data_IF_594437822225
#
_entry.id   IF_594437822225
#
_cell.length_a   1.000
_cell.length_b   1.000
_cell.length_c   1.000
_cell.angle_alpha   90.00
_cell.angle_beta   90.00
_cell.angle_gamma   90.00
#
_symmetry.space_group_name_H-M   'P 1'
#
loop_
_entity.id
_entity.type
_entity.pdbx_description
1 polymer ?
#
# COMPACT_ATOMS: atom_id res chain seq x y z
N UNK A 1 -33.12 -9.52 -38.01
CA UNK A 1 -32.14 -10.79 -37.58
C UNK A 1 -31.42 -9.74 -36.28
N UNK A 2 -31.91 -9.38 -34.96
CA UNK A 2 -31.21 -8.91 -33.86
C UNK A 2 -31.90 -10.11 -32.85
N UNK A 3 -31.30 -10.77 -32.71
CA UNK A 3 -31.60 -11.84 -31.61
C UNK A 3 -30.42 -13.21 -31.26
N UNK A 4 -29.15 -13.43 -31.70
CA UNK A 4 -28.05 -14.15 -31.69
C UNK A 4 -27.03 -13.21 -30.73
N UNK A 5 -26.78 -12.40 -31.02
CA UNK A 5 -25.76 -11.57 -30.16
C UNK A 5 -26.00 -10.97 -28.58
N UNK A 6 -26.55 -11.20 -27.81
CA UNK A 6 -27.56 -11.40 -26.47
C UNK A 6 -27.40 -12.41 -26.05
N UNK A 7 -26.66 -13.26 -26.12
CA UNK A 7 -27.01 -14.60 -25.16
C UNK A 7 -25.56 -15.10 -25.10
N UNK A 8 -24.55 -14.26 -24.47
CA UNK A 8 -23.58 -15.02 -24.41
C UNK A 8 -22.66 -14.17 -23.44
N UNK A 9 -22.79 -13.48 -22.76
CA UNK A 9 -22.10 -12.38 -21.35
C UNK A 9 -22.54 -12.87 -20.44
N UNK A 10 -23.47 -14.05 -19.95
CA UNK A 10 -23.87 -14.16 -18.76
C UNK A 10 -23.03 -15.32 -17.49
N UNK A 11 -21.96 -15.43 -18.22
CA UNK A 11 -21.23 -16.39 -17.70
C UNK A 11 -19.57 -16.41 -17.36
N UNK A 12 -19.15 -15.18 -18.03
CA UNK A 12 -17.26 -15.37 -17.96
C UNK A 12 -16.95 -14.06 -17.75
N UNK A 13 -17.37 -13.44 -16.92
CA UNK A 13 -16.89 -11.81 -16.95
C UNK A 13 -16.79 -11.64 -15.26
N UNK A 14 -17.80 -12.38 -14.20
CA UNK A 14 -17.12 -12.27 -12.94
C UNK A 14 -15.73 -12.36 -12.15
N UNK A 15 -15.44 -13.60 -12.71
CA UNK A 15 -14.16 -13.90 -12.37
C UNK A 15 -12.88 -13.24 -12.29
N UNK A 16 -12.66 -12.85 -13.77
CA UNK A 16 -11.86 -12.26 -14.05
C UNK A 16 -11.59 -10.75 -13.87
N UNK A 17 -12.88 -10.23 -13.43
CA UNK A 17 -12.85 -8.43 -12.79
C UNK A 17 -12.31 -9.03 -11.46
N UNK A 18 -12.55 -10.06 -10.86
CA UNK A 18 -12.07 -10.47 -9.02
C UNK A 18 -10.81 -10.81 -9.52
N UNK A 19 -10.28 -10.93 -10.15
CA UNK A 19 -8.68 -11.53 -10.04
C UNK A 19 -7.97 -10.39 -10.41
N UNK A 20 -8.03 -9.28 -11.65
CA UNK A 20 -7.70 -8.29 -11.85
C UNK A 20 -7.34 -7.30 -10.97
N UNK A 21 -8.86 -7.08 -9.78
CA UNK A 21 -8.72 -6.66 -8.81
C UNK A 21 -7.86 -6.87 -7.75
N UNK A 22 -7.34 -8.13 -7.62
CA UNK A 22 -6.52 -8.69 -6.42
C UNK A 22 -5.37 -8.51 -6.82
N UNK A 23 -4.82 -8.57 -8.25
CA UNK A 23 -3.25 -8.49 -8.79
C UNK A 23 -3.34 -6.85 -8.99
N UNK A 24 -4.29 -5.97 -9.07
CA UNK A 24 -3.82 -4.47 -8.57
C UNK A 24 -3.57 -4.13 -7.77
N UNK A 25 -4.45 -4.97 -6.34
CA UNK A 25 -3.91 -4.99 -5.15
C UNK A 25 -2.63 -4.94 -4.57
N UNK A 26 -2.13 -6.21 -5.43
CA UNK A 26 -0.52 -6.82 -4.49
C UNK A 26 0.36 -6.39 -5.33
N UNK A 27 0.30 -5.50 -6.96
CA UNK A 27 1.20 -4.30 -7.34
C UNK A 27 1.11 -3.01 -6.21
N UNK A 28 -0.10 -2.70 -5.65
CA UNK A 28 0.22 -1.29 -5.11
C UNK A 28 0.80 -2.11 -4.04
N UNK A 29 0.43 -3.13 -3.20
CA UNK A 29 1.25 -2.91 -1.99
C UNK A 29 2.94 -3.68 -2.83
N UNK A 30 3.38 -4.32 -3.70
CA UNK A 30 4.74 -3.94 -3.81
C UNK A 30 5.38 -2.75 -4.42
N UNK A 31 4.64 -2.45 -4.99
CA UNK A 31 5.30 -0.38 -5.36
C UNK A 31 5.60 0.22 -4.21
N UNK A 32 4.44 0.02 -2.86
CA UNK A 32 4.58 0.51 -1.57
C UNK A 32 5.63 0.38 -0.75
N UNK A 33 5.99 -1.48 -0.96
CA UNK A 33 7.25 -2.00 -0.45
C UNK A 33 8.62 -1.49 -0.95
N UNK A 34 8.64 -1.15 -2.14
CA UNK A 34 10.04 -0.25 -2.99
C UNK A 34 10.07 0.78 -2.25
N UNK A 35 9.44 1.23 -2.06
CA UNK A 35 9.10 2.55 -1.39
C UNK A 35 9.71 3.16 -0.15
N UNK A 36 8.92 2.05 0.66
CA UNK A 36 9.28 2.17 2.13
C UNK A 36 10.91 1.28 2.53
N UNK A 37 11.37 0.27 1.40
CA UNK A 37 12.78 -0.07 1.35
C UNK A 37 13.53 1.03 1.22
N UNK A 38 13.09 1.80 0.29
CA UNK A 38 14.23 2.60 0.57
C UNK A 38 14.33 4.14 1.30
N UNK A 39 13.20 4.57 1.34
CA UNK A 39 13.22 5.49 2.42
C UNK A 39 13.21 5.29 3.55
N UNK A 40 12.45 4.26 4.07
CA UNK A 40 12.30 3.16 5.62
C UNK A 40 12.66 2.06 5.91
N UNK A 41 13.49 1.84 5.25
CA UNK A 41 13.98 0.50 5.29
C UNK A 41 13.96 -0.26 6.90
N UNK A 42 14.06 0.39 7.87
CA UNK A 42 13.57 0.04 9.16
C UNK A 42 12.29 -0.45 9.60
N UNK A 43 11.05 0.79 9.00
CA UNK A 43 9.97 0.40 9.04
C UNK A 43 9.37 -0.79 8.28
N UNK A 44 9.89 -0.78 6.79
CA UNK A 44 9.72 -1.67 5.52
C UNK A 44 10.38 -3.41 6.56
N UNK A 45 11.43 -3.61 7.67
CA UNK A 45 11.36 -4.68 7.72
C UNK A 45 10.90 -5.06 9.14
N UNK A 46 10.76 -4.25 9.78
CA UNK A 46 9.00 -4.01 10.65
C UNK A 46 8.22 -4.49 10.92
N UNK A 47 7.45 -4.21 8.84
CA UNK A 47 5.77 -4.93 9.00
C UNK A 47 6.07 -5.88 8.14
N UNK A 48 7.46 -6.23 7.44
CA UNK A 48 7.28 -7.43 7.28
C UNK A 48 7.66 -8.80 8.16
N UNK A 49 8.21 -8.54 8.97
CA UNK A 49 8.32 -9.32 10.17
C UNK A 49 6.39 -9.91 10.83
N UNK A 50 6.09 -8.45 10.89
CA UNK A 50 4.34 -8.94 11.64
C UNK A 50 3.92 -9.34 9.88
N UNK A 51 4.29 -9.82 8.64
CA UNK A 51 3.37 -10.09 7.41
C UNK A 51 2.59 -8.84 7.10
N UNK A 52 2.63 -8.28 7.53
CA UNK A 52 1.82 -6.86 6.93
C UNK A 52 1.75 -6.23 5.47
N UNK A 53 2.90 -7.04 4.71
CA UNK A 53 3.53 -6.77 3.16
C UNK A 53 2.60 -6.13 2.34
N UNK A 54 1.31 -6.70 2.26
CA UNK A 54 -0.31 -6.67 1.49
C UNK A 54 -0.64 -5.03 1.78
N UNK A 55 -0.43 -4.70 3.25
CA UNK A 55 -0.91 -3.37 3.76
C UNK A 55 -0.04 -2.23 3.35
N UNK A 56 1.10 -2.38 3.45
CA UNK A 56 2.10 -1.01 3.03
C UNK A 56 1.70 -0.13 1.98
N UNK A 57 0.69 -0.24 1.07
CA UNK A 57 -0.24 0.75 -0.10
C UNK A 57 -0.78 1.92 1.09
N UNK A 58 -1.46 1.19 1.82
CA UNK A 58 -2.33 1.70 3.26
C UNK A 58 -1.15 2.84 3.70
N UNK A 59 -0.05 2.42 4.38
CA UNK A 59 0.81 2.58 5.20
C UNK A 59 2.14 3.87 5.27
N UNK A 60 2.16 3.15 3.67
CA UNK A 60 3.27 4.23 3.10
C UNK A 60 2.92 5.93 3.55
N UNK A 61 1.80 5.81 2.54
CA UNK A 61 1.25 7.05 2.42
C UNK A 61 1.32 8.12 3.99
N UNK A 62 0.67 7.46 4.87
CA UNK A 62 0.83 7.81 6.08
C UNK A 62 2.29 8.32 6.93
N UNK A 63 2.63 7.27 7.10
CA UNK A 63 4.32 7.81 7.45
C UNK A 63 5.44 8.48 6.71
N UNK A 64 5.00 8.80 5.13
CA UNK A 64 6.01 9.10 4.50
C UNK A 64 5.36 11.22 4.39
N UNK A 65 4.00 10.85 4.93
CA UNK A 65 3.53 12.54 5.49
C UNK A 65 4.16 12.57 6.50
N UNK A 66 4.44 11.76 7.74
CA UNK A 66 5.30 12.49 8.71
C UNK A 66 6.45 12.20 8.86
N UNK A 67 6.94 12.40 7.47
CA UNK A 67 8.39 12.20 7.52
C UNK A 67 9.23 11.41 8.12
N UNK A 68 10.57 11.50 7.46
CA UNK A 68 11.59 10.51 7.79
C UNK A 68 12.43 10.89 9.13
N UNK A 69 11.60 10.08 10.25
CA UNK A 69 12.59 10.18 11.68
C UNK A 69 13.05 9.40 11.52
N UNK A 70 14.79 9.99 11.27
CA UNK A 70 16.01 9.27 11.85
C UNK A 70 16.03 8.41 13.39
N UNK A 71 15.06 7.98 14.15
CA UNK A 71 14.97 7.45 15.57
C UNK A 71 16.47 7.39 16.35
N UNK A 72 17.41 7.09 15.36
CA UNK A 72 19.03 7.22 15.87
C UNK A 72 19.91 8.50 15.90
N UNK A 73 19.10 9.46 15.34
CA UNK A 73 19.84 10.59 15.18
C UNK A 73 18.69 11.86 15.44
N UNK A 74 17.36 11.62 15.36
CA UNK A 74 16.57 13.04 16.17
C UNK A 74 16.29 13.11 17.07
N UNK A 75 16.30 14.71 17.04
CA UNK A 75 16.04 14.95 18.78
C UNK A 75 14.67 15.35 19.22
N UNK A 76 14.45 15.18 20.31
CA UNK A 76 13.24 15.42 21.39
C UNK A 76 12.08 16.18 20.47
N UNK A 77 13.00 17.51 19.46
CA UNK A 77 12.18 17.96 18.96
C UNK A 77 11.77 17.37 17.50
N UNK A 78 12.61 16.81 16.73
CA UNK A 78 12.20 16.37 15.26
C UNK A 78 11.11 15.42 16.08
N UNK A 79 11.22 14.78 16.80
CA UNK A 79 10.22 13.36 17.37
C UNK A 79 8.66 13.88 17.52
N UNK A 80 8.94 14.69 18.31
CA UNK A 80 7.91 15.63 18.41
C UNK A 80 6.85 16.54 17.57
N UNK A 81 7.63 16.67 16.25
CA UNK A 81 7.16 17.38 15.58
C UNK A 81 6.34 16.54 14.30
N UNK A 82 6.97 15.39 13.85
CA UNK A 82 6.49 14.08 13.49
C UNK A 82 5.02 13.73 14.05
N UNK A 83 5.21 13.69 15.18
CA UNK A 83 3.83 13.31 16.13
C UNK A 83 2.82 14.23 15.77
N UNK A 84 3.09 15.50 15.92
CA UNK A 84 1.50 16.36 15.53
C UNK A 84 1.81 16.27 13.91
N UNK A 85 2.65 16.09 13.08
CA UNK A 85 2.32 15.74 11.74
C UNK A 85 1.10 14.48 11.27
N UNK A 86 1.67 13.89 11.69
CA UNK A 86 0.61 12.45 12.03
C UNK A 86 -0.97 12.57 12.37
N UNK A 87 -1.13 13.65 13.59
CA UNK A 87 -2.09 13.82 14.14
C UNK A 87 -3.16 14.54 13.13
N UNK A 88 -2.91 15.16 12.47
CA UNK A 88 -3.58 16.08 11.70
C UNK A 88 -3.66 15.85 9.93
#
# INVERSE_FOLDING_TARGET
>A
MQSALMKKVAGRTGGAFLVLNAYAMVQRAADSANNLKKFLPLFYHALYMEKLEMMYFLIEPVIMKAGYLNIYTASDHDITNAFIKMAQ
#
